data_IF_939169517954
#
_entry.id   IF_939169517954
#
_cell.length_a   1.000
_cell.length_b   1.000
_cell.length_c   1.000
_cell.angle_alpha   90.00
_cell.angle_beta   90.00
_cell.angle_gamma   90.00
#
_symmetry.space_group_name_H-M   'P 1'
#
loop_
_entity.id
_entity.type
_entity.pdbx_description
1 polymer ?
#
# COMPACT_ATOMS: atom_id res chain seq x y z
N UNK A 1 7.20 -26.42 10.13
CA UNK A 1 8.08 -26.07 11.47
C UNK A 1 9.46 -25.53 10.87
N UNK A 2 9.53 -25.70 9.62
CA UNK A 2 11.12 -25.49 8.94
C UNK A 2 11.11 -23.57 8.37
N UNK A 3 9.81 -23.49 7.71
CA UNK A 3 9.45 -22.10 7.38
C UNK A 3 9.45 -20.83 8.19
N UNK A 4 9.07 -21.12 10.03
CA UNK A 4 9.30 -20.46 11.28
C UNK A 4 10.81 -20.01 10.93
N UNK A 5 11.96 -20.95 11.46
CA UNK A 5 13.19 -21.34 11.75
C UNK A 5 14.30 -19.97 10.47
N UNK A 6 13.45 -20.07 9.30
CA UNK A 6 14.23 -19.06 8.22
C UNK A 6 14.15 -17.82 8.91
N UNK A 7 13.07 -17.45 9.33
CA UNK A 7 12.39 -16.40 9.87
C UNK A 7 13.67 -15.63 10.90
N UNK A 8 14.27 -16.62 11.68
CA UNK A 8 15.21 -16.09 12.93
C UNK A 8 16.22 -16.31 12.46
N UNK A 9 16.72 -16.84 11.06
CA UNK A 9 18.20 -16.54 10.73
C UNK A 9 18.25 -15.53 9.24
N UNK A 10 17.18 -14.83 9.11
CA UNK A 10 17.71 -13.26 8.26
C UNK A 10 18.22 -13.86 6.71
N UNK A 11 17.35 -14.79 6.07
CA UNK A 11 17.63 -15.42 4.73
C UNK A 11 16.96 -14.36 3.73
N UNK A 12 17.36 -14.52 3.29
CA UNK A 12 17.43 -12.83 1.73
C UNK A 12 16.00 -12.88 1.01
N UNK A 13 15.28 -13.18 1.72
CA UNK A 13 13.83 -13.04 1.15
C UNK A 13 12.69 -12.02 1.90
N UNK A 14 13.46 -11.09 2.62
CA UNK A 14 12.63 -9.86 3.33
C UNK A 14 13.47 -8.42 2.76
N UNK A 15 12.38 -7.58 2.66
CA UNK A 15 12.71 -6.49 2.46
C UNK A 15 13.85 -5.39 3.06
N UNK A 16 15.01 -5.05 2.76
CA UNK A 16 15.90 -4.20 3.27
C UNK A 16 15.61 -3.36 4.03
N UNK A 17 16.95 -2.17 4.84
CA UNK A 17 16.20 -1.39 5.81
C UNK A 17 15.60 -0.10 4.84
N UNK A 18 16.00 0.09 3.84
CA UNK A 18 15.85 1.18 2.52
C UNK A 18 13.89 1.02 2.38
N UNK A 19 13.43 -0.21 2.37
CA UNK A 19 12.51 -0.62 1.70
C UNK A 19 11.18 -0.53 2.87
N UNK A 20 11.96 -0.86 3.82
CA UNK A 20 11.36 -0.89 5.13
C UNK A 20 10.82 0.69 5.39
N UNK A 21 11.83 2.00 5.38
CA UNK A 21 11.91 3.30 5.59
C UNK A 21 10.64 3.85 4.71
N UNK A 22 10.80 3.02 3.26
CA UNK A 22 9.80 3.59 2.52
C UNK A 22 8.74 3.37 2.20
N UNK A 23 8.37 2.39 3.20
CA UNK A 23 7.29 1.27 3.05
C UNK A 23 6.32 2.14 4.46
N UNK A 24 7.09 2.46 5.55
CA UNK A 24 6.58 3.60 6.29
C UNK A 24 6.34 4.45 6.47
N UNK A 25 7.05 5.21 5.24
CA UNK A 25 6.59 6.39 5.01
C UNK A 25 5.82 6.93 4.23
N UNK A 26 5.59 5.95 3.65
CA UNK A 26 4.61 6.20 1.90
C UNK A 26 3.29 5.48 2.80
N UNK A 27 2.66 4.28 3.58
CA UNK A 27 1.62 4.15 4.31
C UNK A 27 1.62 5.35 5.47
N UNK A 28 2.52 6.16 6.16
CA UNK A 28 2.00 7.51 7.28
C UNK A 28 1.95 8.31 6.06
N UNK A 29 1.97 8.97 5.28
CA UNK A 29 1.88 9.84 3.96
C UNK A 29 0.54 9.33 3.43
N UNK A 30 0.39 8.34 3.05
CA UNK A 30 -1.44 7.82 2.54
C UNK A 30 -2.47 7.91 3.34
N UNK A 31 -2.30 7.48 4.59
CA UNK A 31 -3.32 7.05 5.58
C UNK A 31 -2.29 7.57 6.68
N UNK A 32 -2.09 9.01 7.41
CA UNK A 32 -1.78 9.64 8.13
C UNK A 32 -2.81 9.42 9.69
N UNK A 33 -2.20 9.01 10.89
CA UNK A 33 -3.16 9.48 12.24
C UNK A 33 -4.00 11.05 11.88
N UNK A 34 -5.00 10.35 12.08
CA UNK A 34 -6.05 11.77 12.49
C UNK A 34 -6.64 11.87 14.27
N UNK A 35 -8.18 11.35 13.95
CA UNK A 35 -9.03 11.59 15.34
C UNK A 35 -8.69 9.45 14.95
N UNK A 36 -8.57 9.16 13.76
CA UNK A 36 -8.46 7.53 14.00
C UNK A 36 -6.72 7.05 14.11
N UNK A 37 -6.65 6.09 14.78
CA UNK A 37 -5.62 6.04 13.85
C UNK A 37 -4.64 5.19 12.72
N UNK A 38 -3.84 5.84 12.46
CA UNK A 38 -3.38 5.99 10.86
C UNK A 38 -2.83 4.20 10.37
N UNK A 39 -2.19 4.32 9.45
CA UNK A 39 -1.98 2.99 8.81
C UNK A 39 -0.44 2.37 9.91
N UNK A 40 -0.22 3.49 10.22
CA UNK A 40 1.12 2.34 10.93
C UNK A 40 1.02 2.19 12.07
N UNK A 41 -0.49 2.30 12.71
CA UNK A 41 -1.36 1.75 13.79
C UNK A 41 -1.52 0.70 13.73
N UNK A 42 -2.23 0.43 12.30
CA UNK A 42 -2.48 -1.03 11.98
C UNK A 42 -1.44 -1.97 11.15
N UNK A 43 -0.32 -1.57 11.58
CA UNK A 43 0.75 -2.40 11.07
C UNK A 43 0.87 -2.28 9.26
N UNK A 44 0.59 -1.61 9.10
CA UNK A 44 0.41 -1.89 7.36
C UNK A 44 1.36 -1.48 6.58
N UNK A 45 2.73 -1.21 6.78
CA UNK A 45 4.07 -1.16 5.87
C UNK A 45 4.48 -2.95 6.52
N UNK A 46 4.32 -3.07 7.51
CA UNK A 46 4.66 -4.97 7.77
C UNK A 46 3.77 -5.66 6.79
N UNK A 47 2.80 -5.49 6.72
CA UNK A 47 1.91 -6.29 5.69
C UNK A 47 1.97 -6.05 3.98
N UNK A 48 2.30 -4.84 4.34
CA UNK A 48 2.80 -4.36 2.40
C UNK A 48 4.23 -5.13 2.22
N UNK A 49 5.01 -4.60 2.71
CA UNK A 49 6.22 -5.91 2.84
C UNK A 49 6.00 -7.17 2.40
N UNK A 50 5.19 -7.95 3.64
CA UNK A 50 4.83 -9.22 3.08
C UNK A 50 3.98 -9.24 1.94
N UNK A 51 3.14 -8.37 1.41
CA UNK A 51 2.41 -8.88 0.57
C UNK A 51 3.03 -8.37 -0.54
N UNK A 52 4.21 -7.65 -0.67
CA UNK A 52 4.54 -7.59 -1.97
C UNK A 52 5.98 -8.74 -1.66
N UNK A 53 6.12 -9.46 -1.09
CA UNK A 53 7.28 -10.20 -0.43
C UNK A 53 6.50 -11.77 -0.89
N UNK A 54 5.32 -11.85 -1.17
CA UNK A 54 5.03 -13.32 -0.86
C UNK A 54 3.43 -13.65 -2.08
N UNK A 55 2.51 -12.14 -2.14
CA UNK A 55 1.53 -12.23 -2.22
C UNK A 55 0.87 -11.92 -3.97
N UNK A 56 2.03 -12.16 -4.44
CA UNK A 56 2.13 -11.79 -6.01
C UNK A 56 2.80 -13.24 -6.56
N UNK A 57 2.81 -14.01 -6.65
CA UNK A 57 3.68 -15.00 -6.91
C UNK A 57 2.83 -15.50 -8.16
N UNK A 58 2.43 -14.74 -9.61
CA UNK A 58 1.78 -15.59 -10.23
C UNK A 58 -0.02 -14.78 -10.58
N UNK A 59 -0.19 -13.55 -10.21
CA UNK A 59 -1.51 -12.93 -10.10
C UNK A 59 -1.70 -11.73 -10.79
N UNK A 60 -0.65 -10.76 -11.17
CA UNK A 60 -1.00 -9.90 -11.51
C UNK A 60 0.31 -9.57 -12.87
N UNK A 61 -0.13 -8.75 -13.70
CA UNK A 61 1.04 -8.17 -15.01
C UNK A 61 1.73 -6.83 -14.48
N UNK A 62 3.24 -7.06 -14.94
CA UNK A 62 4.16 -6.75 -14.42
C UNK A 62 3.88 -4.93 -14.53
N UNK A 63 4.89 -3.85 -13.78
CA UNK A 63 4.78 -2.84 -14.71
C UNK A 63 5.90 -3.02 -15.81
N UNK A 64 5.05 -2.49 -16.87
CA UNK A 64 5.39 -2.12 -18.38
C UNK A 64 5.89 -0.60 -18.18
N UNK A 65 7.10 -0.19 -19.21
CA UNK A 65 7.00 1.21 -19.95
C UNK A 65 8.61 1.36 -18.74
N UNK A 66 8.56 2.84 -18.57
CA UNK A 66 9.51 3.61 -17.93
C UNK A 66 9.67 3.33 -16.60
N UNK A 67 9.05 2.36 -16.01
CA UNK A 67 8.48 1.87 -15.00
C UNK A 67 9.14 0.45 -14.81
N UNK A 68 9.17 -0.32 -15.80
CA UNK A 68 9.85 -1.28 -15.55
C UNK A 68 11.49 -1.82 -14.88
N UNK A 69 11.27 -2.71 -14.58
CA UNK A 69 13.05 -2.77 -13.83
C UNK A 69 13.52 -4.01 -14.71
N UNK A 70 14.41 -3.49 -15.43
CA UNK A 70 15.18 -4.88 -16.08
C UNK A 70 16.31 -5.62 -14.78
N UNK A 71 15.92 -6.83 -14.14
CA UNK A 71 16.20 -7.76 -13.41
C UNK A 71 17.58 -8.51 -13.29
N UNK A 72 18.12 -8.48 -12.74
CA UNK A 72 19.66 -8.77 -13.17
C UNK A 72 19.25 -10.26 -12.53
N UNK A 73 19.60 -11.12 -13.82
CA UNK A 73 19.84 -12.64 -13.74
C UNK A 73 20.49 -13.43 -12.51
N UNK A 74 19.25 -13.78 -11.29
CA UNK A 74 20.40 -14.53 -9.98
C UNK A 74 19.47 -13.14 -9.05
N UNK A 75 19.14 -12.17 -8.91
CA UNK A 75 18.38 -11.61 -7.91
C UNK A 75 17.62 -12.33 -7.19
N UNK A 76 17.99 -11.90 -5.86
CA UNK A 76 17.06 -12.91 -4.57
C UNK A 76 15.86 -12.10 -4.29
N UNK A 77 16.05 -10.63 -4.57
CA UNK A 77 14.67 -9.81 -4.08
C UNK A 77 13.17 -10.37 -4.76
N UNK A 78 12.32 -10.56 -4.15
CA UNK A 78 10.77 -10.57 -4.39
C UNK A 78 10.75 -9.87 -5.53
N UNK A 79 9.73 -10.55 -6.51
CA UNK A 79 9.16 -9.74 -7.67
C UNK A 79 8.41 -8.58 -7.45
N UNK A 80 7.55 -8.73 -6.09
CA UNK A 80 6.61 -7.89 -5.74
C UNK A 80 7.14 -6.26 -5.80
N UNK A 81 8.53 -6.60 -4.76
CA UNK A 81 9.33 -5.71 -3.94
C UNK A 81 10.03 -4.57 -5.22
N UNK A 82 9.73 -4.96 -6.85
CA UNK A 82 9.97 -3.92 -7.63
C UNK A 82 9.29 -2.82 -8.01
N UNK A 83 7.88 -2.82 -7.64
CA UNK A 83 7.00 -2.27 -7.66
C UNK A 83 7.25 -0.74 -6.49
N UNK A 84 8.00 -1.25 -5.52
CA UNK A 84 8.44 -0.25 -4.40
C UNK A 84 9.76 0.43 -4.32
N UNK A 85 10.73 -0.47 -5.02
CA UNK A 85 11.65 0.30 -5.88
C UNK A 85 11.76 1.06 -7.08
N UNK A 86 10.35 0.84 -7.20
CA UNK A 86 10.26 1.63 -8.86
C UNK A 86 9.65 2.75 -8.59
N UNK A 87 8.53 3.33 -7.14
CA UNK A 87 8.17 3.95 -6.78
C UNK A 87 9.10 5.31 -5.85
N UNK A 88 10.12 4.38 -5.20
CA UNK A 88 11.54 4.80 -4.60
C UNK A 88 12.14 5.57 -5.03
N UNK A 89 12.76 4.98 -7.04
CA UNK A 89 13.55 5.67 -7.48
C UNK A 89 12.84 6.39 -8.10
N UNK A 90 11.40 6.84 -8.61
CA UNK A 90 11.28 8.17 -8.85
C UNK A 90 10.93 9.73 -8.20
N UNK A 91 10.98 9.08 -6.68
CA UNK A 91 11.01 10.05 -6.04
C UNK A 91 11.94 10.55 -5.29
N UNK A 92 13.03 9.07 -5.84
CA UNK A 92 14.86 9.60 -5.27
C UNK A 92 14.99 10.71 -6.41
N UNK A 93 14.59 10.52 -7.43
CA UNK A 93 15.41 11.61 -8.67
C UNK A 93 14.10 12.53 -8.78
N UNK A 94 12.57 12.90 -8.04
CA UNK A 94 12.41 14.02 -7.62
C UNK A 94 12.84 14.88 -6.93
N UNK A 95 13.15 14.35 -5.88
CA UNK A 95 13.73 14.74 -4.84
C UNK A 95 15.31 14.92 -4.54
N UNK A 96 16.14 14.84 -6.12
CA UNK A 96 17.44 15.12 -6.26
C UNK A 96 18.31 14.60 -5.46
N UNK A 97 18.13 13.67 -4.17
CA UNK A 97 18.49 12.91 -3.14
C UNK A 97 17.64 12.11 -2.26
N UNK A 98 17.86 12.04 -1.29
CA UNK A 98 17.13 10.67 -0.11
C UNK A 98 15.26 10.90 -0.06
N UNK A 99 14.46 10.93 -0.47
CA UNK A 99 13.40 11.06 -0.08
C UNK A 99 12.46 11.20 1.18
N UNK A 100 13.10 10.46 1.99
CA UNK A 100 13.00 9.81 3.47
C UNK A 100 13.56 11.10 4.30
N UNK A 101 14.67 11.51 3.96
CA UNK A 101 15.04 12.73 4.65
C UNK A 101 14.69 13.80 4.66
N UNK A 102 13.33 14.39 3.35
CA UNK A 102 12.74 15.62 2.88
C UNK A 102 11.96 16.44 4.23
N UNK A 103 11.90 17.51 4.42
CA UNK A 103 10.68 18.08 5.40
C UNK A 103 9.75 17.00 4.99
N UNK A 104 8.51 16.68 5.79
CA UNK A 104 7.48 16.29 5.95
C UNK A 104 6.77 16.44 4.48
N UNK A 105 6.58 18.61 4.86
CA UNK A 105 5.46 19.48 3.23
C UNK A 105 6.18 18.91 2.41
N UNK A 106 7.83 18.84 2.13
CA UNK A 106 8.21 18.51 0.86
C UNK A 106 7.71 16.79 0.01
N UNK A 107 7.47 16.31 1.57
CA UNK A 107 7.60 14.46 1.01
C UNK A 107 6.31 14.28 0.29
N UNK A 108 5.17 14.94 0.81
CA UNK A 108 3.93 15.04 1.00
C UNK A 108 3.71 15.66 -0.87
N UNK A 109 4.22 16.88 -0.89
CA UNK A 109 4.09 17.50 -2.08
C UNK A 109 4.75 16.40 -3.27
N UNK A 110 5.70 15.93 -3.20
CA UNK A 110 6.04 14.77 -4.22
C UNK A 110 5.81 13.76 -4.03
N UNK A 111 4.78 13.05 -3.41
CA UNK A 111 4.62 11.93 -3.80
C UNK A 111 2.76 12.39 -4.28
N UNK A 112 2.18 13.75 -3.75
CA UNK A 112 1.29 14.01 -4.38
C UNK A 112 1.45 14.13 -6.22
N UNK A 113 2.22 15.00 -6.37
CA UNK A 113 2.96 14.44 -8.18
C UNK A 113 2.78 13.43 -8.67
N UNK A 114 3.54 12.30 -7.97
CA UNK A 114 3.61 11.30 -8.51
C UNK A 114 2.29 10.56 -8.31
N UNK A 115 1.42 10.82 -7.73
CA UNK A 115 -0.35 10.21 -7.55
C UNK A 115 -0.86 10.88 -8.95
N UNK A 116 -0.98 12.34 -8.64
CA UNK A 116 -1.37 13.14 -9.63
C UNK A 116 -1.04 12.40 -11.28
N UNK A 117 0.55 12.12 -11.30
CA UNK A 117 0.48 11.60 -12.52
C UNK A 117 0.33 9.90 -12.91
N UNK A 118 0.18 9.48 -11.76
CA UNK A 118 -0.48 8.31 -11.84
C UNK A 118 -1.90 7.80 -12.66
N UNK A 119 -2.74 8.89 -12.01
CA UNK A 119 -4.14 9.03 -12.11
C UNK A 119 -4.22 9.77 -13.21
N UNK A 120 -3.25 10.59 -14.18
CA UNK A 120 -3.70 11.16 -15.53
C UNK A 120 -3.68 10.18 -16.54
N UNK A 121 -4.60 10.89 -17.34
CA UNK A 121 -4.76 9.56 -18.83
C UNK A 121 -3.22 9.44 -19.56
N UNK A 122 -3.01 7.73 -19.30
CA UNK A 122 -1.96 7.33 -19.92
C UNK A 122 -0.90 7.01 -18.61
N UNK A 123 -1.52 6.88 -17.44
CA UNK A 123 -0.89 6.71 -16.65
C UNK A 123 -1.12 5.21 -15.63
N UNK A 124 -2.04 4.35 -16.63
CA UNK A 124 -2.62 2.76 -16.33
C UNK A 124 -1.37 2.38 -15.56
N UNK A 125 -0.25 2.02 -16.29
CA UNK A 125 0.50 1.70 -15.48
C UNK A 125 1.83 1.49 -14.47
N UNK A 126 1.41 2.93 -14.11
CA UNK A 126 2.26 3.42 -13.38
C UNK A 126 2.32 2.90 -11.98
N UNK A 127 3.82 2.34 -11.38
CA UNK A 127 3.86 1.85 -10.07
C UNK A 127 3.41 1.99 -9.07
N UNK A 128 2.99 3.03 -8.89
CA UNK A 128 2.64 3.81 -7.99
C UNK A 128 1.04 3.19 -7.64
N UNK A 129 0.09 2.91 -8.61
CA UNK A 129 -1.33 1.86 -8.25
C UNK A 129 -1.00 1.07 -7.26
N UNK A 130 -0.16 0.18 -7.77
CA UNK A 130 0.55 -1.16 -6.90
C UNK A 130 0.31 -0.85 -5.36
N UNK A 131 1.15 0.07 -5.23
CA UNK A 131 1.35 0.37 -3.74
C UNK A 131 -0.26 1.04 -3.23
N UNK A 132 -0.19 1.92 -3.72
CA UNK A 132 -1.67 2.86 -3.06
C UNK A 132 -2.65 2.02 -2.54
N UNK A 133 -2.77 1.09 -3.52
CA UNK A 133 -3.96 -0.34 -3.60
C UNK A 133 -4.02 -1.15 -2.88
N UNK A 134 -2.14 -1.50 -2.40
CA UNK A 134 -2.19 -2.37 -1.47
C UNK A 134 -2.06 -1.38 -0.01
N UNK A 135 -1.90 -0.70 0.11
CA UNK A 135 -1.78 0.39 1.62
C UNK A 135 -3.26 0.68 1.91
N UNK A 136 -4.03 0.70 0.86
CA UNK A 136 -6.02 1.22 0.90
C UNK A 136 -5.98 -0.30 2.00
N UNK A 137 -5.82 -1.52 0.88
CA UNK A 137 -5.92 -2.76 1.12
C UNK A 137 -5.90 -2.97 2.71
N UNK A 138 -5.05 -3.10 2.88
CA UNK A 138 -3.75 -3.34 4.22
C UNK A 138 -4.60 -2.63 4.86
N UNK A 139 -5.29 -1.41 5.21
CA UNK A 139 -5.36 -0.44 6.48
C UNK A 139 -7.09 -0.70 6.22
N UNK A 140 -7.90 -0.91 5.51
CA UNK A 140 -9.35 -1.10 5.27
C UNK A 140 -9.61 -2.21 5.58
N UNK A 141 -8.46 -3.20 5.63
CA UNK A 141 -8.96 -4.88 6.29
C UNK A 141 -8.73 -5.20 7.72
N UNK A 142 -8.15 -4.12 8.01
CA UNK A 142 -8.05 -4.06 9.73
C UNK A 142 -8.81 -3.66 10.41
N UNK A 143 -9.18 -3.94 11.68
CA UNK A 143 -9.59 -3.76 12.66
C UNK A 143 -10.09 -2.25 12.62
N UNK A 144 -8.94 -1.11 12.59
CA UNK A 144 -8.62 0.44 12.88
C UNK A 144 -9.19 0.97 11.77
N UNK A 145 -8.91 0.51 10.46
CA UNK A 145 -9.85 1.26 9.52
C UNK A 145 -11.42 0.16 9.04
N UNK A 146 -11.47 -0.73 8.86
CA UNK A 146 -12.32 -1.68 8.64
C UNK A 146 -13.56 -0.73 10.08
N UNK A 147 -13.66 -0.99 10.89
CA UNK A 147 -14.87 -1.09 12.18
C UNK A 147 -14.10 0.01 12.75
N UNK A 148 -12.94 0.62 13.04
CA UNK A 148 -13.21 1.96 13.88
C UNK A 148 -13.50 3.17 13.17
N UNK A 149 -12.44 3.09 12.21
CA UNK A 149 -12.77 4.65 10.69
C UNK A 149 -14.36 4.58 10.19
N UNK A 150 -14.17 3.35 9.27
CA UNK A 150 -15.54 2.95 9.02
C UNK A 150 -16.48 2.10 9.91
N UNK A 151 -17.93 2.56 9.52
CA UNK A 151 -18.59 1.59 10.07
C UNK A 151 -18.65 0.53 10.00
N UNK A 152 -18.36 -0.90 10.53
CA UNK A 152 -18.10 -1.95 9.99
C UNK A 152 -19.60 -2.97 10.13
N UNK A 153 -20.45 -3.22 8.87
CA UNK A 153 -21.32 -4.18 9.09
C UNK A 153 -21.23 -5.20 8.01
N UNK A 154 -21.49 -6.52 9.14
CA UNK A 154 -21.57 -7.96 8.51
C UNK A 154 -22.54 -8.32 7.46
N UNK A 155 -22.13 -8.75 6.46
CA UNK A 155 -23.23 -8.86 5.21
C UNK A 155 -23.73 -10.64 5.48
N UNK A 156 -25.39 -11.02 5.65
CA UNK A 156 -25.76 -9.92 4.88
C UNK A 156 -26.21 -8.60 6.53
N UNK A 157 -26.33 -7.59 6.13
CA UNK A 157 -26.91 -6.43 7.07
C UNK A 157 -28.22 -5.99 7.44
N UNK A 158 -28.35 -5.15 8.70
CA UNK A 158 -29.80 -4.87 8.73
C UNK A 158 -30.75 -4.17 7.36
N UNK A 159 -31.44 -4.34 7.18
CA UNK A 159 -32.64 -3.07 5.65
C UNK A 159 -33.14 -2.51 6.49
N UNK A 160 -32.14 -0.87 6.30
CA UNK A 160 -32.93 0.15 6.58
C UNK A 160 -33.09 1.05 5.50
N UNK A 161 -34.86 1.39 4.88
CA UNK A 161 -34.48 2.01 4.00
C UNK A 161 -34.32 3.83 4.06
N UNK A 162 -34.19 3.94 5.05
CA UNK A 162 -34.10 5.65 5.40
C UNK A 162 -33.18 6.39 6.80
N UNK A 163 -31.74 6.01 6.34
CA UNK A 163 -30.73 6.00 7.41
C UNK A 163 -30.59 7.76 7.40
N UNK A 164 -30.29 7.94 8.35
CA UNK A 164 -30.14 9.41 9.39
C UNK A 164 -28.78 9.51 8.49
N UNK A 165 -28.10 10.47 7.83
CA UNK A 165 -26.81 10.84 7.86
C UNK A 165 -26.55 12.47 8.00
N UNK A 166 -25.28 12.66 8.52
CA UNK A 166 -25.41 13.87 9.26
C UNK A 166 -23.91 14.39 9.10
N UNK A 167 -23.25 15.26 9.71
CA UNK A 167 -21.79 15.69 9.81
C UNK A 167 -20.71 14.67 10.52
N UNK A 168 -20.97 13.84 10.75
CA UNK A 168 -20.15 13.00 11.58
C UNK A 168 -20.48 11.42 11.41
N UNK A 169 -21.32 11.19 10.30
CA UNK A 169 -21.87 9.77 9.87
C UNK A 169 -20.69 9.42 9.29
N UNK A 170 -19.61 8.41 9.38
CA UNK A 170 -18.39 7.59 9.21
C UNK A 170 -19.22 6.83 8.03
N UNK A 171 -18.56 6.63 6.89
CA UNK A 171 -18.83 5.64 6.01
C UNK A 171 -19.00 4.09 6.28
N UNK A 172 -19.24 3.11 5.32
CA UNK A 172 -19.67 2.12 6.09
C UNK A 172 -18.49 1.11 5.65
N UNK A 173 -18.62 -0.50 5.95
CA UNK A 173 -17.50 -0.81 5.63
C UNK A 173 -18.07 -2.41 5.67
N UNK A 174 -18.36 -3.16 4.59
CA UNK A 174 -18.85 -4.79 4.59
C UNK A 174 -18.07 -5.64 3.48
N UNK A 175 -17.63 -6.72 4.15
CA UNK A 175 -17.12 -7.72 3.68
C UNK A 175 -17.61 -8.16 2.01
N UNK A 176 -17.94 -7.11 1.66
CA UNK A 176 -18.23 -7.76 0.33
C UNK A 176 -16.80 -7.53 -0.86
N UNK A 177 -16.44 -8.44 -0.82
CA UNK A 177 -15.15 -9.07 -1.48
C UNK A 177 -16.14 -9.71 -3.04
N UNK A 178 -15.91 -9.26 -4.24
CA UNK A 178 -16.58 -9.64 -5.27
C UNK A 178 -17.35 -10.71 -5.66
N UNK A 179 -18.49 -10.48 -5.61
CA UNK A 179 -19.27 -11.12 -6.52
C UNK A 179 -19.19 -10.64 -8.22
N UNK A 180 -18.89 -10.52 -8.92
CA UNK A 180 -18.92 -10.45 -10.04
C UNK A 180 -20.68 -10.83 -11.09
N UNK A 181 -21.53 -10.18 -10.33
CA UNK A 181 -22.65 -10.64 -11.52
C UNK A 181 -22.72 -10.03 -12.74
N UNK A 182 -21.99 -11.17 -13.66
CA UNK A 182 -21.45 -10.47 -15.31
C UNK A 182 -21.02 -11.39 -15.78
#
# INVERSE_FOLDING_TARGET
>A
MELWRRRADGESGSADAGQRALAERLCDLVVPSTDTPGAIAAKVPDWLLLALSHGQAGTAAQPDGPYAIARSVGSATPMGLTWLDAVGRQLTVLAKGDFVSLPPRVQHDLLARIDAEAFAPGGENHAWHKIKDLILTGYYTSEIGGSQELRYELVPGRWEPDIPIGPHSRAFSSDWTAVDFG
#
